data_IF_752451450723
#
_entry.id   IF_752451450723
#
_cell.length_a   1.000
_cell.length_b   1.000
_cell.length_c   1.000
_cell.angle_alpha   90.00
_cell.angle_beta   90.00
_cell.angle_gamma   90.00
#
_symmetry.space_group_name_H-M   'P 1'
#
loop_
_entity.id
_entity.type
_entity.pdbx_description
1 polymer ?
#
# COMPACT_ATOMS: atom_id res chain seq x y z
N UNK A 1 -30.30 75.26 -31.21
CA UNK A 1 -30.38 74.34 -32.00
C UNK A 1 -29.19 74.69 -33.33
N UNK A 2 -28.38 73.40 -33.64
CA UNK A 2 -28.03 73.63 -34.61
C UNK A 2 -26.56 73.70 -35.16
N UNK A 3 -25.70 72.95 -35.37
CA UNK A 3 -24.90 72.05 -36.17
C UNK A 3 -22.99 73.23 -36.11
N UNK A 4 -22.20 72.67 -35.91
CA UNK A 4 -20.80 72.48 -36.50
C UNK A 4 -20.64 70.78 -36.76
N UNK A 5 -20.46 70.66 -37.88
CA UNK A 5 -19.95 70.43 -39.07
C UNK A 5 -18.50 68.97 -38.50
N UNK A 6 -18.70 68.18 -39.27
CA UNK A 6 -17.45 66.95 -39.21
C UNK A 6 -16.44 68.05 -39.76
N UNK A 7 -15.05 67.23 -39.61
CA UNK A 7 -13.93 67.67 -40.58
C UNK A 7 -12.77 66.39 -40.47
N UNK A 8 -12.97 65.42 -41.40
CA UNK A 8 -11.80 64.30 -41.34
C UNK A 8 -10.55 64.88 -42.01
N UNK A 9 -9.39 64.33 -41.29
CA UNK A 9 -8.09 64.12 -41.44
C UNK A 9 -7.29 62.62 -41.32
N UNK A 10 -6.78 63.00 -42.98
CA UNK A 10 -6.19 61.32 -42.67
C UNK A 10 -5.05 61.28 -42.16
N UNK A 11 -4.82 60.70 -41.12
CA UNK A 11 -3.42 59.90 -40.93
C UNK A 11 -2.38 58.59 -41.56
N UNK A 12 -1.56 59.00 -42.59
CA UNK A 12 -0.86 58.27 -43.50
C UNK A 12 0.50 57.07 -42.19
N UNK A 13 0.35 56.35 -41.63
CA UNK A 13 1.39 55.65 -40.82
C UNK A 13 1.90 54.72 -41.86
N UNK A 14 3.39 55.04 -41.58
CA UNK A 14 4.05 54.54 -42.67
C UNK A 14 4.38 52.69 -42.37
N UNK A 15 4.13 51.62 -42.87
CA UNK A 15 3.78 50.66 -42.49
C UNK A 15 5.19 49.83 -42.76
N UNK A 16 6.20 49.15 -41.99
CA UNK A 16 7.64 48.94 -42.15
C UNK A 16 7.20 47.41 -41.81
N UNK A 17 7.43 47.06 -43.06
CA UNK A 17 7.74 45.63 -43.51
C UNK A 17 8.90 44.88 -42.45
N UNK A 18 8.70 44.00 -41.27
CA UNK A 18 9.25 43.25 -41.03
C UNK A 18 9.28 41.86 -41.24
N UNK A 19 10.46 41.44 -41.96
CA UNK A 19 10.65 40.16 -42.38
C UNK A 19 10.95 39.25 -41.22
N UNK A 20 9.70 38.52 -40.63
CA UNK A 20 10.49 37.07 -39.76
C UNK A 20 10.89 36.15 -40.29
N UNK A 21 12.27 35.66 -40.49
CA UNK A 21 12.99 34.53 -41.09
C UNK A 21 12.77 33.88 -39.67
N UNK A 22 11.80 32.24 -40.13
CA UNK A 22 11.44 31.49 -39.67
C UNK A 22 12.78 30.23 -39.48
N UNK A 23 13.36 30.25 -38.34
CA UNK A 23 14.44 29.11 -37.97
C UNK A 23 13.72 28.04 -37.50
N UNK A 24 14.42 26.39 -37.91
CA UNK A 24 14.17 25.38 -37.54
C UNK A 24 14.51 25.49 -36.35
N UNK A 25 12.87 25.20 -35.39
CA UNK A 25 13.30 25.23 -33.89
C UNK A 25 14.27 23.39 -34.04
N UNK A 26 15.05 22.64 -32.75
CA UNK A 26 15.63 21.83 -33.04
C UNK A 26 14.45 20.67 -32.36
N UNK A 27 14.60 19.72 -33.24
CA UNK A 27 13.41 18.73 -32.35
C UNK A 27 13.77 18.10 -30.74
N UNK A 28 12.87 18.74 -29.73
CA UNK A 28 13.12 17.99 -28.75
C UNK A 28 12.89 16.42 -28.84
N UNK A 29 13.91 15.51 -28.46
CA UNK A 29 13.48 14.63 -28.01
C UNK A 29 13.01 14.50 -26.68
N UNK A 30 11.61 14.00 -26.57
CA UNK A 30 10.90 13.96 -25.45
C UNK A 30 11.53 12.50 -24.90
N UNK A 31 12.75 13.15 -23.76
CA UNK A 31 12.83 11.95 -22.88
C UNK A 31 11.81 11.41 -21.95
N UNK A 32 11.44 10.16 -22.26
CA UNK A 32 10.42 9.51 -21.45
C UNK A 32 11.03 9.44 -20.31
N UNK A 33 10.73 10.24 -19.51
CA UNK A 33 11.05 10.09 -17.90
C UNK A 33 9.78 8.85 -17.22
N UNK A 34 10.76 7.82 -17.29
CA UNK A 34 9.97 6.48 -16.60
C UNK A 34 8.44 6.45 -15.78
N UNK A 35 7.80 6.55 -16.65
CA UNK A 35 6.25 6.31 -16.36
C UNK A 35 6.04 4.84 -16.00
N UNK A 36 6.82 3.92 -15.45
CA UNK A 36 6.74 2.54 -14.59
C UNK A 36 5.92 2.37 -13.50
N UNK A 37 5.36 3.45 -12.98
CA UNK A 37 4.82 3.72 -11.75
C UNK A 37 4.03 2.95 -11.08
N UNK A 38 3.38 1.75 -11.68
CA UNK A 38 2.17 0.93 -11.18
C UNK A 38 2.64 -0.19 -11.76
N UNK A 39 2.77 -0.87 -12.96
CA UNK A 39 3.08 -1.71 -14.09
C UNK A 39 4.62 -2.68 -13.41
N UNK A 40 5.25 -1.86 -12.74
CA UNK A 40 6.35 -2.63 -11.96
C UNK A 40 6.58 -2.63 -10.68
N UNK A 41 5.53 -2.79 -10.02
CA UNK A 41 5.03 -2.68 -8.23
C UNK A 41 4.60 -3.88 -8.03
N UNK A 42 5.52 -4.50 -7.15
CA UNK A 42 4.79 -6.26 -6.68
C UNK A 42 4.89 -6.05 -4.94
N UNK A 43 5.17 -4.89 -4.22
CA UNK A 43 4.28 -4.86 -3.04
C UNK A 43 3.84 -3.51 -3.05
N UNK A 44 2.76 -3.78 -2.11
CA UNK A 44 2.08 -2.33 -1.19
C UNK A 44 1.36 -2.64 0.07
N UNK A 45 1.19 -1.67 1.04
CA UNK A 45 -0.30 -2.11 1.72
C UNK A 45 -0.98 -1.38 1.17
N UNK A 46 -2.32 -2.07 1.58
CA UNK A 46 -3.32 -1.66 0.90
C UNK A 46 -3.94 -0.27 2.25
N UNK A 47 -4.38 1.22 0.77
CA UNK A 47 -4.68 2.03 1.32
C UNK A 47 -6.36 1.64 2.41
N UNK A 48 -7.22 1.27 2.38
CA UNK A 48 -8.26 0.64 2.72
C UNK A 48 -8.64 -0.82 3.27
N UNK A 49 -8.55 -1.42 4.92
CA UNK A 49 -9.19 -1.92 4.87
C UNK A 49 -10.17 -3.08 4.53
N UNK A 50 -10.69 -3.96 4.60
CA UNK A 50 -11.84 -4.88 4.03
C UNK A 50 -13.10 -4.15 4.56
N UNK A 51 -13.24 -2.62 5.30
CA UNK A 51 -14.68 -2.20 5.82
C UNK A 51 -15.51 -3.57 7.26
N UNK A 52 -14.86 -4.75 7.28
CA UNK A 52 -15.60 -5.66 8.17
C UNK A 52 -14.16 -6.23 9.09
N UNK A 53 -13.35 -4.91 9.90
CA UNK A 53 -12.37 -5.64 10.63
C UNK A 53 -11.53 -6.86 9.81
N UNK A 54 -11.30 -7.50 10.68
CA UNK A 54 -10.12 -8.45 10.66
C UNK A 54 -10.59 -10.67 9.82
N UNK A 55 -12.51 -9.85 9.54
CA UNK A 55 -13.26 -10.86 8.38
C UNK A 55 -12.97 -10.41 7.05
N UNK A 56 -12.09 -11.01 6.58
CA UNK A 56 -11.98 -10.75 5.09
C UNK A 56 -11.90 -12.33 4.40
N UNK A 57 -13.12 -13.01 4.55
CA UNK A 57 -14.05 -14.14 3.90
C UNK A 57 -12.57 -15.10 3.88
N UNK A 58 -11.95 -15.24 4.31
CA UNK A 58 -10.67 -16.27 5.13
C UNK A 58 -9.36 -15.61 3.56
N UNK A 59 -7.84 -16.46 3.65
CA UNK A 59 -7.12 -15.90 2.60
C UNK A 59 -7.25 -15.35 1.37
N UNK A 60 -8.67 -16.36 0.80
CA UNK A 60 -9.08 -16.02 -0.86
C UNK A 60 -9.52 -14.86 -0.82
N UNK A 61 -10.30 -14.50 0.51
CA UNK A 61 -10.96 -13.08 0.40
C UNK A 61 -10.26 -11.98 0.25
N UNK A 62 -9.20 -12.23 1.45
CA UNK A 62 -8.00 -10.77 1.75
C UNK A 62 -6.87 -11.14 0.34
N UNK A 63 -6.87 -12.08 -0.53
CA UNK A 63 -5.86 -11.93 -1.56
C UNK A 63 -6.82 -11.32 -3.00
N UNK A 64 -8.13 -11.83 -2.63
CA UNK A 64 -9.06 -10.86 -3.77
C UNK A 64 -9.20 -9.18 -3.38
N UNK A 65 -9.25 -8.50 -1.77
CA UNK A 65 -8.92 -7.39 -1.55
C UNK A 65 -7.90 -6.85 -2.36
N UNK A 66 -6.62 -7.43 -2.65
CA UNK A 66 -5.11 -6.87 -2.74
C UNK A 66 -5.29 -6.81 -4.30
N UNK A 67 -6.20 -7.98 -5.07
CA UNK A 67 -6.07 -7.75 -6.68
C UNK A 67 -6.77 -6.79 -6.84
N UNK A 68 -8.04 -6.52 -6.23
CA UNK A 68 -8.77 -5.60 -6.57
C UNK A 68 -8.22 -3.84 -6.17
N UNK A 69 -7.63 -3.41 -5.18
CA UNK A 69 -6.36 -2.65 -5.42
C UNK A 69 -5.82 -2.72 -5.98
N UNK A 70 -4.70 -3.45 -6.33
CA UNK A 70 -3.76 -3.09 -7.40
C UNK A 70 -4.43 -3.07 -8.80
N UNK A 71 -5.36 -3.66 -9.05
CA UNK A 71 -6.15 -3.37 -10.32
C UNK A 71 -6.84 -2.00 -10.77
N UNK A 72 -7.00 -1.33 -9.22
CA UNK A 72 -7.62 0.24 -9.27
C UNK A 72 -6.26 1.06 -10.18
N UNK A 73 -4.61 0.68 -9.34
CA UNK A 73 -3.91 1.36 -10.26
C UNK A 73 -2.99 0.70 -11.21
N UNK A 74 -3.99 0.04 -11.65
CA UNK A 74 -3.33 -0.41 -13.21
C UNK A 74 -2.36 -1.79 -12.88
N UNK A 75 -2.00 -2.38 -11.58
CA UNK A 75 -1.46 -3.72 -11.67
C UNK A 75 -1.52 -4.75 -11.64
N UNK A 76 -3.19 -4.93 -11.87
CA UNK A 76 -3.95 -6.07 -11.27
C UNK A 76 -3.73 -6.99 -11.71
N UNK A 77 -2.49 -7.80 -12.94
CA UNK A 77 -2.58 -8.44 -13.81
C UNK A 77 -1.33 -9.51 -13.34
N UNK A 78 -0.98 -9.46 -12.12
CA UNK A 78 -0.14 -10.40 -11.03
C UNK A 78 -0.93 -10.71 -10.17
N UNK A 79 -0.08 -12.23 -9.73
CA UNK A 79 -0.82 -13.00 -8.61
C UNK A 79 -0.66 -12.50 -6.98
N UNK A 80 -1.66 -11.38 -6.84
CA UNK A 80 -1.76 -10.72 -5.65
C UNK A 80 -1.93 -11.95 -4.50
N UNK A 81 -1.02 -12.22 -3.34
CA UNK A 81 -1.26 -12.55 -2.21
C UNK A 81 -0.97 -11.73 -0.98
N UNK A 82 -2.14 -11.37 0.39
CA UNK A 82 -2.23 -11.08 1.07
C UNK A 82 -0.96 -11.76 1.83
N UNK A 83 -0.15 -10.96 2.87
CA UNK A 83 0.43 -11.52 3.80
C UNK A 83 -0.16 -11.96 5.19
N UNK A 84 -0.18 -12.93 5.22
CA UNK A 84 -1.51 -13.29 6.16
C UNK A 84 -1.06 -15.24 6.37
N UNK A 85 -0.44 -15.35 7.62
CA UNK A 85 -0.58 -16.90 7.85
C UNK A 85 -2.33 -17.66 8.32
N UNK A 86 -2.34 -18.71 8.37
CA UNK A 86 -3.73 -19.54 8.88
C UNK A 86 -3.21 -20.71 9.97
N UNK A 87 -3.91 -20.57 11.10
CA UNK A 87 -3.57 -21.72 12.12
C UNK A 87 -4.49 -22.92 11.87
N UNK A 88 -4.09 -24.41 12.18
CA UNK A 88 -4.33 -25.91 11.82
C UNK A 88 -5.72 -25.33 12.37
N UNK A 89 -6.99 -25.82 11.84
CA UNK A 89 -8.38 -26.24 12.04
C UNK A 89 -9.25 -26.81 11.04
N UNK A 90 -10.14 -27.04 11.71
CA UNK A 90 -10.97 -28.20 11.18
C UNK A 90 -10.43 -29.53 10.20
N UNK A 91 -9.24 -29.75 10.81
CA UNK A 91 -8.77 -31.21 9.57
C UNK A 91 -7.82 -30.08 8.49
N UNK A 92 -7.86 -29.08 8.76
CA UNK A 92 -7.00 -27.98 7.86
C UNK A 92 -5.16 -27.73 8.14
N UNK A 93 -4.37 -27.92 7.63
CA UNK A 93 -3.12 -27.56 7.86
C UNK A 93 -3.06 -25.72 8.30
N UNK A 94 -2.47 -25.70 9.27
CA UNK A 94 -1.46 -24.10 9.29
C UNK A 94 -1.21 -23.93 7.67
N UNK A 95 -0.97 -22.88 7.01
CA UNK A 95 -0.82 -21.98 6.31
C UNK A 95 0.13 -20.81 6.43
N UNK A 96 1.43 -21.17 6.08
CA UNK A 96 2.49 -19.42 6.20
C UNK A 96 2.30 -18.32 5.53
N UNK A 97 2.09 -17.69 5.86
CA UNK A 97 2.38 -16.34 4.88
C UNK A 97 3.51 -16.22 4.28
N UNK A 98 4.64 -16.59 4.36
CA UNK A 98 5.82 -16.67 3.61
C UNK A 98 5.98 -17.54 2.65
N UNK A 99 4.92 -18.50 2.47
CA UNK A 99 5.11 -19.90 1.89
C UNK A 99 3.96 -19.15 0.34
N UNK A 100 3.29 -18.04 0.56
CA UNK A 100 2.52 -17.88 -0.39
C UNK A 100 2.90 -16.56 -1.39
N UNK A 101 3.60 -15.84 -1.34
CA UNK A 101 3.89 -14.25 -1.90
C UNK A 101 4.96 -14.35 -2.49
N UNK A 102 5.38 -15.80 -2.99
CA UNK A 102 6.57 -15.75 -4.47
C UNK A 102 7.96 -15.73 -3.32
N UNK A 103 8.86 -15.58 -4.43
CA UNK A 103 9.98 -15.64 -4.40
C UNK A 103 10.93 -14.04 -3.93
N UNK A 104 10.30 -13.10 -4.55
CA UNK A 104 10.60 -11.53 -4.81
C UNK A 104 11.43 -11.40 -6.03
N UNK A 105 12.30 -10.28 -6.31
CA UNK A 105 12.35 -8.88 -5.53
C UNK A 105 10.62 -8.58 -5.38
N UNK A 106 10.44 -7.97 -4.59
CA UNK A 106 9.27 -6.90 -4.38
C UNK A 106 10.21 -5.42 -3.94
N UNK A 107 9.20 -4.41 -5.06
CA UNK A 107 9.44 -2.92 -4.83
C UNK A 107 8.11 -2.77 -4.74
N UNK A 108 8.10 -1.07 -4.15
CA UNK A 108 6.61 -0.08 -3.96
C UNK A 108 6.85 0.17 -5.28
N UNK A 109 5.61 1.36 -5.42
CA UNK A 109 5.27 1.48 -6.79
C UNK A 109 5.94 2.73 -7.40
N UNK A 110 7.00 3.38 -6.16
CA UNK A 110 8.42 4.29 -6.58
C UNK A 110 9.55 3.87 -6.98
N UNK A 111 9.50 2.10 -6.96
CA UNK A 111 10.24 1.28 -7.73
C UNK A 111 11.44 0.82 -6.57
N UNK A 112 10.83 1.00 -5.19
CA UNK A 112 12.09 1.17 -4.07
C UNK A 112 11.49 -0.44 -3.46
N UNK A 113 13.20 -1.40 -3.58
CA UNK A 113 12.96 -2.23 -3.47
C UNK A 113 13.00 -2.64 -1.52
N UNK A 114 11.83 -3.63 -1.33
CA UNK A 114 11.35 -3.49 -0.12
C UNK A 114 12.07 -5.03 0.25
N UNK A 115 12.14 -6.05 -0.51
CA UNK A 115 13.11 -7.51 -0.24
C UNK A 115 13.48 -8.06 -1.39
N UNK A 116 14.59 -8.63 -1.35
CA UNK A 116 15.44 -9.42 -2.68
C UNK A 116 15.03 -10.86 -2.86
N UNK A 117 14.72 -11.41 -1.67
CA UNK A 117 14.03 -12.66 -1.42
C UNK A 117 13.29 -13.23 0.00
N UNK A 118 12.59 -14.42 0.21
CA UNK A 118 11.82 -14.58 1.48
C UNK A 118 12.71 -13.99 2.71
N UNK A 119 14.11 -14.78 2.64
CA UNK A 119 15.15 -14.98 3.32
C UNK A 119 15.56 -13.29 3.87
N UNK A 120 15.91 -12.59 2.61
CA UNK A 120 15.88 -11.16 3.30
C UNK A 120 15.00 -10.33 3.57
N UNK A 121 13.44 -11.06 3.11
CA UNK A 121 12.30 -10.38 3.74
C UNK A 121 11.80 -10.34 4.94
N UNK A 122 12.21 -12.01 5.79
CA UNK A 122 12.28 -11.98 7.23
C UNK A 122 13.84 -11.57 8.16
N UNK A 123 14.19 -11.12 7.59
CA UNK A 123 16.21 -10.76 7.99
C UNK A 123 16.08 -9.16 7.91
N UNK A 124 16.70 -8.38 6.72
CA UNK A 124 17.35 -7.21 6.32
C UNK A 124 16.20 -6.51 5.50
N UNK A 125 14.99 -6.83 5.53
CA UNK A 125 14.22 -6.39 4.75
C UNK A 125 13.97 -4.58 4.60
N UNK A 126 13.80 -3.95 3.30
CA UNK A 126 13.56 -2.29 3.76
C UNK A 126 12.13 -1.54 3.73
N UNK A 127 11.38 -2.33 4.89
CA UNK A 127 10.17 -2.01 5.34
C UNK A 127 10.47 -0.85 5.97
N UNK A 128 9.74 0.49 6.30
CA UNK A 128 9.55 1.16 7.28
C UNK A 128 8.20 2.44 6.35
N UNK A 129 8.48 3.38 7.62
CA UNK A 129 7.23 4.52 6.83
C UNK A 129 7.21 4.87 5.74
N UNK A 130 8.54 4.47 4.82
CA UNK A 130 9.01 5.68 3.88
C UNK A 130 8.91 4.97 2.76
N UNK A 131 8.97 3.42 2.39
CA UNK A 131 8.82 2.54 2.07
C UNK A 131 7.46 1.67 1.58
N UNK A 132 7.53 1.81 2.79
CA UNK A 132 6.20 0.74 2.93
C UNK A 132 4.64 1.76 2.55
N UNK A 133 4.30 2.11 1.27
CA UNK A 133 3.64 3.04 0.76
C UNK A 133 2.22 2.06 0.20
N UNK A 134 1.02 2.63 0.30
CA UNK A 134 0.16 2.04 -0.37
C UNK A 134 0.03 2.00 -2.31
N UNK A 135 -0.76 1.51 -2.97
CA UNK A 135 -0.72 0.97 -4.25
C UNK A 135 -1.03 2.22 -4.74
N UNK A 136 -1.66 3.26 -4.33
CA UNK A 136 -0.99 4.93 -5.19
C UNK A 136 -0.21 5.27 -4.58
N UNK A 137 1.05 5.22 -3.77
CA UNK A 137 2.21 5.57 -3.31
C UNK A 137 2.26 6.53 -2.66
N UNK A 138 1.15 6.78 -1.95
CA UNK A 138 0.71 7.36 -0.46
C UNK A 138 1.41 6.79 0.73
N UNK A 139 2.14 7.35 1.62
CA UNK A 139 2.26 6.67 3.29
C UNK A 139 1.05 6.41 3.74
N UNK A 140 1.63 5.41 4.66
CA UNK A 140 0.64 5.31 5.56
C UNK A 140 0.67 5.56 7.19
N UNK A 141 -0.42 5.84 7.61
CA UNK A 141 -0.12 6.65 8.65
C UNK A 141 0.32 6.08 9.87
N UNK A 142 1.30 6.10 10.60
CA UNK A 142 2.30 5.38 11.15
C UNK A 142 1.74 6.27 13.00
N UNK A 143 2.17 5.33 13.92
CA UNK A 143 2.38 5.81 15.12
C UNK A 143 3.03 7.35 15.16
N UNK A 144 1.60 8.73 15.96
CA UNK A 144 1.64 9.64 16.13
C UNK A 144 0.77 10.42 15.27
N UNK A 145 0.71 9.96 14.16
CA UNK A 145 -0.70 10.16 13.00
C UNK A 145 -1.63 10.20 13.42
N UNK A 146 -2.61 11.20 12.86
CA UNK A 146 -4.32 10.97 13.25
C UNK A 146 -4.91 10.66 11.82
N UNK A 147 -5.84 9.55 11.36
CA UNK A 147 -5.94 8.64 12.58
C UNK A 147 -4.35 7.32 12.80
N UNK A 148 -4.30 6.94 13.73
CA UNK A 148 -3.28 6.03 13.93
C UNK A 148 -3.66 4.66 13.48
N UNK A 149 -2.71 4.34 12.51
CA UNK A 149 -2.85 2.86 11.31
C UNK A 149 -1.89 2.45 11.34
N UNK A 150 -0.91 2.37 12.15
CA UNK A 150 0.24 1.41 12.02
C UNK A 150 0.01 0.16 12.62
N UNK A 151 -0.65 -0.50 12.82
CA UNK A 151 -0.76 -2.40 12.69
C UNK A 151 -1.25 -2.37 11.57
N UNK A 152 -0.59 -3.54 11.21
CA UNK A 152 -0.83 -4.46 9.98
C UNK A 152 -1.33 -5.88 10.54
N UNK A 153 -2.21 -6.56 10.02
CA UNK A 153 -2.64 -7.55 9.90
C UNK A 153 -1.90 -8.80 9.41
N UNK A 154 -1.00 -9.75 9.80
CA UNK A 154 -0.13 -10.60 9.53
C UNK A 154 -0.39 -12.01 9.96
N UNK A 155 -1.27 -12.76 11.74
CA UNK A 155 -1.27 -13.70 11.72
C UNK A 155 0.34 -14.64 12.06
N UNK A 156 0.90 -13.93 11.57
CA UNK A 156 2.37 -14.56 11.49
C UNK A 156 3.41 -14.69 12.75
N UNK A 157 4.55 -15.83 13.06
CA UNK A 157 5.62 -15.49 13.58
C UNK A 157 6.62 -14.66 12.77
N UNK A 158 7.67 -14.16 13.64
CA UNK A 158 9.17 -13.31 13.05
C UNK A 158 9.30 -13.70 11.80
N UNK A 159 9.27 -15.29 11.60
CA UNK A 159 10.16 -15.64 10.44
C UNK A 159 9.12 -15.61 9.39
N UNK A 160 7.65 -15.77 9.52
CA UNK A 160 6.47 -15.42 8.70
C UNK A 160 6.04 -16.87 8.81
N UNK A 161 6.02 -18.31 9.52
CA UNK A 161 5.35 -19.17 9.78
C UNK A 161 3.90 -18.76 10.56
N UNK A 162 3.13 -19.73 10.37
CA UNK A 162 1.76 -19.82 11.88
C UNK A 162 1.93 -19.86 12.92
N UNK A 163 1.19 -19.48 13.75
CA UNK A 163 1.52 -19.63 15.04
C UNK A 163 0.76 -21.29 15.08
N UNK A 164 1.00 -21.58 15.92
CA UNK A 164 0.21 -23.24 16.45
C UNK A 164 -0.18 -22.72 17.27
N UNK A 165 -1.11 -24.27 18.28
CA UNK A 165 -1.79 -23.85 19.44
C UNK A 165 -3.07 -23.97 19.26
N UNK A 166 -3.77 -23.48 20.32
CA UNK A 166 -5.69 -23.25 20.24
C UNK A 166 -5.66 -21.78 20.83
N UNK A 167 -4.46 -21.20 20.83
CA UNK A 167 -5.30 -19.49 21.12
C UNK A 167 -5.32 -19.16 19.58
N UNK A 168 -6.60 -17.98 19.07
CA UNK A 168 -6.56 -17.62 17.78
C UNK A 168 -5.91 -16.55 17.45
N UNK A 169 -4.87 -16.19 16.84
CA UNK A 169 -4.16 -15.05 16.52
C UNK A 169 -4.04 -14.91 14.83
N UNK A 170 -5.53 -15.16 14.80
CA UNK A 170 -5.81 -15.10 13.15
C UNK A 170 -7.20 -14.42 12.79
N UNK A 171 -7.82 -14.03 13.88
CA UNK A 171 -9.79 -13.69 14.09
C UNK A 171 -10.30 -15.21 13.43
N UNK A 172 -10.35 -16.31 13.70
CA UNK A 172 -10.72 -17.41 13.42
C UNK A 172 -10.53 -17.51 12.10
N UNK A 173 -8.98 -17.53 11.48
CA UNK A 173 -8.52 -17.84 10.10
C UNK A 173 -9.25 -16.82 9.18
N UNK A 174 -9.47 -15.57 9.64
CA UNK A 174 -9.81 -14.41 8.95
C UNK A 174 -11.11 -14.11 8.46
N UNK A 175 -12.15 -14.74 9.55
CA UNK A 175 -13.55 -15.07 9.22
C UNK A 175 -14.47 -14.36 10.22
N UNK A 176 -13.98 -13.29 11.58
CA UNK A 176 -14.37 -12.97 12.22
C UNK A 176 -14.40 -11.42 12.01
N UNK A 177 -15.47 -11.12 12.73
CA UNK A 177 -15.41 -9.66 12.91
C UNK A 177 -15.93 -8.72 14.35
N UNK A 178 -15.84 -9.62 15.60
CA UNK A 178 -16.88 -9.65 16.84
C UNK A 178 -15.56 -8.94 17.55
N UNK A 179 -15.94 -9.42 19.01
CA UNK A 179 -15.35 -8.78 20.14
C UNK A 179 -14.43 -10.23 20.03
N UNK A 180 -14.24 -11.18 19.49
CA UNK A 180 -14.20 -12.86 20.12
C UNK A 180 -13.01 -13.20 19.08
N UNK A 181 -11.99 -13.26 20.00
CA UNK A 181 -10.71 -13.90 19.15
C UNK A 181 -9.94 -12.87 19.16
N UNK A 182 -8.39 -12.56 18.51
CA UNK A 182 -7.25 -11.68 18.31
C UNK A 182 -6.79 -12.17 17.10
N UNK A 183 -6.14 -11.21 16.23
CA UNK A 183 -5.14 -11.23 15.60
C UNK A 183 -3.65 -11.15 16.16
N UNK A 184 -2.59 -11.62 15.48
CA UNK A 184 -1.39 -11.22 15.43
C UNK A 184 -1.34 -9.79 14.15
N UNK A 185 -0.50 -8.92 15.18
CA UNK A 185 -0.02 -7.91 14.14
C UNK A 185 1.41 -7.69 13.87
N UNK A 186 1.67 -6.64 12.78
CA UNK A 186 2.70 -5.94 13.20
C UNK A 186 2.93 -4.08 12.53
N UNK A 187 3.87 -3.78 12.78
CA UNK A 187 3.99 -2.29 12.88
C UNK A 187 5.05 -2.42 11.34
N UNK A 188 4.25 -1.02 10.30
CA UNK A 188 4.49 -0.88 9.54
C UNK A 188 5.81 -0.29 9.42
N UNK A 189 5.54 1.02 10.40
CA UNK A 189 6.49 2.14 10.78
C UNK A 189 7.90 1.38 11.52
N UNK A 190 7.41 0.25 11.79
CA UNK A 190 8.77 -0.29 12.79
C UNK A 190 8.51 0.57 14.14
N UNK A 191 7.92 1.06 14.86
CA UNK A 191 7.75 1.89 15.78
C UNK A 191 6.80 1.18 16.81
N UNK A 192 7.01 0.66 18.11
CA UNK A 192 6.64 0.47 19.38
C UNK A 192 6.74 0.79 20.60
N UNK A 193 6.37 0.94 21.76
CA UNK A 193 6.08 1.52 22.59
C UNK A 193 7.83 1.56 23.62
N UNK A 194 9.06 0.75 23.23
CA UNK A 194 10.00 0.59 23.44
C UNK A 194 10.74 0.24 21.94
N UNK A 195 12.20 -0.69 22.41
CA UNK A 195 12.70 -1.07 21.91
C UNK A 195 13.45 -2.47 21.40
N UNK A 196 12.58 -3.23 22.11
CA UNK A 196 12.88 -4.99 22.26
C UNK A 196 12.12 -5.42 20.43
N UNK A 197 12.50 -6.44 20.24
CA UNK A 197 12.37 -6.87 19.01
C UNK A 197 11.03 -7.05 18.61
N UNK A 198 9.63 -7.87 19.22
CA UNK A 198 8.50 -7.49 19.08
C UNK A 198 7.91 -6.28 18.79
N UNK A 199 8.37 -5.20 19.93
CA UNK A 199 7.98 -3.62 19.18
C UNK A 199 8.18 -3.13 18.14
N UNK A 200 9.32 -3.48 17.15
CA UNK A 200 10.05 -3.22 16.16
C UNK A 200 9.51 -4.54 14.75
N UNK A 201 8.94 -5.07 15.46
CA UNK A 201 8.26 -6.07 14.69
C UNK A 201 7.08 -5.66 13.27
N UNK A 202 7.59 -6.24 11.84
CA UNK A 202 6.81 -5.36 11.03
C UNK A 202 5.46 -6.53 10.84
N UNK A 203 5.83 -8.04 11.27
CA UNK A 203 4.63 -8.81 11.50
C UNK A 203 4.97 -9.40 12.06
N UNK A 204 5.04 -9.52 13.47
CA UNK A 204 4.97 -10.49 14.61
C UNK A 204 5.25 -9.45 15.86
N UNK A 205 4.42 -8.68 16.20
CA UNK A 205 4.77 -7.21 17.13
C UNK A 205 3.82 -8.32 18.53
N UNK A 206 2.22 -7.91 18.27
CA UNK A 206 1.44 -8.16 19.24
C UNK A 206 -0.24 -8.59 18.62
N UNK A 207 -0.77 -9.04 19.89
CA UNK A 207 -2.22 -9.13 19.28
C UNK A 207 -3.42 -8.21 19.22
N UNK A 208 -3.85 -7.71 18.44
CA UNK A 208 -5.09 -7.00 18.56
C UNK A 208 -5.92 -7.24 19.79
N UNK A 209 -6.53 -5.58 20.48
CA UNK A 209 -6.74 -6.13 21.87
C UNK A 209 -8.60 -5.68 21.29
N UNK A 210 -9.63 -6.34 22.00
CA UNK A 210 -10.20 -6.05 22.32
C UNK A 210 -11.73 -6.42 20.54
N UNK A 211 -11.05 -7.25 20.28
CA UNK A 211 -11.67 -8.39 19.20
C UNK A 211 -10.69 -8.37 17.95
N UNK A 212 -12.03 -8.69 17.07
CA UNK A 212 -11.51 -8.77 15.32
C UNK A 212 -12.25 -7.53 14.84
N UNK A 213 -13.63 -7.02 15.24
CA UNK A 213 -14.04 -6.30 15.01
C UNK A 213 -13.46 -4.94 14.28
N UNK A 214 -14.06 -3.57 13.37
CA UNK A 214 -12.91 -2.81 12.97
C UNK A 214 -12.69 -1.69 13.87
N UNK A 215 -13.97 -1.55 15.09
CA UNK A 215 -13.42 -1.00 16.30
C UNK A 215 -12.79 -1.01 16.89
N UNK A 216 -12.74 -2.77 17.24
CA UNK A 216 -11.29 -3.10 17.72
C UNK A 216 -9.94 -3.27 17.39
N UNK A 217 -10.34 -2.65 16.07
CA UNK A 217 -8.92 -2.36 15.41
C UNK A 217 -8.10 -1.27 15.53
N UNK A 218 -9.41 -0.39 15.38
CA UNK A 218 -8.70 0.95 15.38
C UNK A 218 -8.42 1.42 17.28
N UNK A 219 -9.08 0.70 18.07
CA UNK A 219 -8.81 0.56 19.64
C UNK A 219 -7.04 -0.28 19.95
N UNK A 220 -7.06 -0.83 19.05
CA UNK A 220 -5.59 -1.50 19.07
C UNK A 220 -4.49 -0.33 18.22
N UNK A 221 -4.94 -0.05 17.67
CA UNK A 221 -4.02 0.76 16.77
C UNK A 221 -3.92 0.64 15.12
N UNK A 222 -4.73 0.07 14.58
CA UNK A 222 -4.83 -0.45 13.34
C UNK A 222 -5.94 -0.26 12.36
N UNK A 223 -6.04 -0.24 11.00
CA UNK A 223 -6.89 -0.10 10.28
C UNK A 223 -7.61 -1.51 9.45
N UNK A 224 -7.42 -2.32 10.12
CA UNK A 224 -7.50 -3.74 9.24
C UNK A 224 -6.86 -3.78 8.01
N UNK A 225 -5.56 -2.92 7.61
CA UNK A 225 -4.62 -3.22 6.13
C UNK A 225 -4.03 -4.37 6.03
N UNK A 226 -3.50 -4.74 4.77
CA UNK A 226 -2.36 -5.62 4.62
C UNK A 226 -1.82 -5.55 4.05
N UNK A 227 -0.31 -6.21 4.34
CA UNK A 227 0.48 -6.32 2.86
C UNK A 227 0.05 -7.46 1.74
N UNK A 228 0.28 -6.49 0.88
CA UNK A 228 0.36 -7.16 -0.64
C UNK A 228 1.35 -7.67 -0.92
N UNK A 229 1.64 -8.81 -1.63
CA UNK A 229 3.10 -9.17 -2.37
C UNK A 229 2.39 -9.51 -3.41
N UNK A 230 3.05 -9.58 -4.99
CA UNK A 230 3.38 -10.16 -6.15
C UNK A 230 3.88 -11.46 -5.98
N UNK A 231 3.02 -12.85 -6.26
CA UNK A 231 3.60 -13.93 -6.48
C UNK A 231 3.95 -14.87 -7.26
N UNK A 232 3.92 -14.16 -8.96
CA UNK A 232 4.07 -14.54 -10.12
C UNK A 232 5.44 -14.36 -10.10
#
# INVERSE_FOLDING_TARGET
>A
MDRKISGAGIGAALAIGILLSAAPAPAQTSDRSAGGGSASMSFFITSVGSGKGADLGGLEGADRHCRQLAQAVGAGNRDWKAYLSTQAADGRPAVNARDRIGAGPWQNVKGQVIARSVEDLHANNGLTKQTGLTETGEMVNGRGDTPNTHDILTGSQPDGTAFGGAEDRTCGNWTRSGTEGAAMVGHHDRIGLGDDPPAKSWNSSHLTRGGCSQDALKGTGGAGLLYCFAAD
#
